data_IF_209169585982
#
_entry.id   IF_209169585982
#
_cell.length_a   1.000
_cell.length_b   1.000
_cell.length_c   1.000
_cell.angle_alpha   90.00
_cell.angle_beta   90.00
_cell.angle_gamma   90.00
#
_symmetry.space_group_name_H-M   'P 1'
#
loop_
_entity.id
_entity.type
_entity.pdbx_description
1 polymer ?
#
# COMPACT_ATOMS: atom_id res chain seq x y z
N UNK A 1 -60.09 9.44 11.54
CA UNK A 1 -59.11 10.63 10.80
C UNK A 1 -57.75 9.45 11.08
N UNK A 2 -56.87 9.20 10.46
CA UNK A 2 -55.57 9.23 10.42
C UNK A 2 -54.90 8.61 11.37
N UNK A 3 -54.80 6.85 11.03
CA UNK A 3 -54.00 5.93 11.86
C UNK A 3 -52.67 6.21 12.34
N UNK A 4 -52.10 7.46 11.24
CA UNK A 4 -50.78 7.47 11.71
C UNK A 4 -50.36 8.91 12.11
N UNK A 5 -51.78 9.59 12.75
CA UNK A 5 -51.45 11.26 13.83
C UNK A 5 -50.15 11.11 14.55
N UNK A 6 -49.26 12.16 14.24
CA UNK A 6 -47.94 11.77 15.47
C UNK A 6 -47.20 10.80 15.28
N UNK A 7 -47.20 10.03 14.46
CA UNK A 7 -46.02 8.84 14.37
C UNK A 7 -45.02 9.70 13.67
N UNK A 8 -43.70 9.06 13.60
CA UNK A 8 -42.66 9.04 13.02
C UNK A 8 -42.83 8.55 11.77
N UNK A 9 -42.55 9.41 10.33
CA UNK A 9 -42.07 8.45 8.85
C UNK A 9 -40.01 8.27 9.14
N UNK A 10 -40.21 7.36 8.95
CA UNK A 10 -38.15 7.14 8.96
C UNK A 10 -38.47 6.54 7.50
N UNK A 11 -37.42 7.09 6.63
CA UNK A 11 -37.27 5.98 5.23
C UNK A 11 -36.11 5.94 5.00
N UNK A 12 -35.35 4.88 4.71
CA UNK A 12 -34.10 4.27 4.59
C UNK A 12 -33.96 3.74 3.27
N UNK A 13 -32.64 4.31 3.04
CA UNK A 13 -31.88 3.70 1.40
C UNK A 13 -30.47 3.94 2.04
N UNK A 14 -29.86 3.06 0.87
CA UNK A 14 -28.49 3.09 1.33
C UNK A 14 -28.19 3.61 -0.24
N UNK A 15 -27.24 3.98 -0.09
CA UNK A 15 -26.13 4.63 -1.44
C UNK A 15 -25.12 4.14 -1.41
N UNK A 16 -24.62 4.19 -3.22
CA UNK A 16 -23.21 3.65 -3.13
C UNK A 16 -22.60 4.41 -3.70
N UNK A 17 -21.50 5.29 -3.29
CA UNK A 17 -20.29 5.71 -4.11
C UNK A 17 -19.55 5.12 -5.42
N UNK A 18 -19.85 6.01 -6.62
CA UNK A 18 -19.40 5.10 -7.64
C UNK A 18 -17.78 5.51 -8.05
N UNK A 19 -17.30 4.90 -8.26
CA UNK A 19 -15.50 5.34 -8.87
C UNK A 19 -15.28 6.48 -9.26
N UNK A 20 -16.54 7.03 -9.96
CA UNK A 20 -16.62 8.12 -10.70
C UNK A 20 -16.54 9.25 -10.31
N UNK A 21 -17.00 9.19 -8.59
CA UNK A 21 -17.46 10.19 -7.83
C UNK A 21 -16.11 11.11 -7.92
N UNK A 22 -16.33 12.51 -7.97
CA UNK A 22 -15.64 13.39 -6.97
C UNK A 22 -15.06 12.98 -6.02
N UNK A 23 -13.90 13.29 -5.76
CA UNK A 23 -12.91 12.82 -4.57
C UNK A 23 -12.56 14.49 -4.10
N UNK A 24 -12.72 14.69 -2.82
CA UNK A 24 -12.61 15.72 -2.05
C UNK A 24 -13.81 16.63 -2.42
N UNK A 25 -14.86 16.11 -2.60
CA UNK A 25 -16.01 17.19 -3.06
C UNK A 25 -16.89 16.70 -2.01
N UNK A 26 -18.38 17.36 -2.10
CA UNK A 26 -19.52 17.17 -1.48
C UNK A 26 -19.85 16.77 -2.48
N UNK A 27 -20.49 15.16 -1.54
CA UNK A 27 -21.67 14.70 -2.65
C UNK A 27 -22.85 14.85 -1.70
N UNK A 28 -23.98 15.56 -2.14
CA UNK A 28 -25.05 16.11 -1.39
C UNK A 28 -26.40 14.96 -2.23
N UNK A 29 -26.96 14.51 -1.06
CA UNK A 29 -27.89 13.68 -1.19
C UNK A 29 -28.92 14.29 -0.56
N UNK A 30 -30.06 14.96 -1.03
CA UNK A 30 -31.36 15.66 -1.16
C UNK A 30 -32.46 15.06 -1.12
N UNK A 31 -33.17 14.78 0.25
CA UNK A 31 -34.61 14.51 0.30
C UNK A 31 -35.46 15.35 0.27
N UNK A 32 -36.46 15.46 -0.49
CA UNK A 32 -37.77 16.01 -0.48
C UNK A 32 -39.43 15.69 -0.77
N UNK A 33 -39.97 16.27 0.98
CA UNK A 33 -41.37 15.97 1.09
C UNK A 33 -42.19 16.50 0.70
N UNK A 34 -43.01 16.17 0.02
CA UNK A 34 -44.27 17.02 -0.39
C UNK A 34 -45.72 16.49 0.21
N UNK A 35 -46.08 16.81 1.38
CA UNK A 35 -47.14 16.74 2.29
C UNK A 35 -48.32 17.57 1.41
N UNK A 36 -48.49 17.54 0.37
CA UNK A 36 -49.62 18.16 -0.24
C UNK A 36 -49.59 19.73 -0.69
N UNK A 37 -51.00 20.25 0.20
CA UNK A 37 -50.81 21.93 0.27
C UNK A 37 -49.49 22.38 1.39
N UNK A 38 -48.85 21.89 1.94
CA UNK A 38 -47.65 22.43 2.79
C UNK A 38 -46.51 22.52 2.51
N UNK A 39 -45.66 23.40 2.83
CA UNK A 39 -44.59 23.52 2.74
C UNK A 39 -43.58 22.33 2.42
N UNK A 40 -42.92 21.96 1.24
CA UNK A 40 -42.43 20.90 1.34
C UNK A 40 -41.31 20.85 2.17
N UNK A 41 -40.84 19.56 3.22
CA UNK A 41 -39.83 19.21 3.91
C UNK A 41 -38.31 19.09 3.00
N UNK A 42 -37.11 19.33 3.51
CA UNK A 42 -36.23 19.07 2.48
C UNK A 42 -35.18 18.85 3.72
N UNK A 43 -34.78 17.10 3.54
CA UNK A 43 -33.17 16.92 4.19
C UNK A 43 -32.08 16.77 3.31
N UNK A 44 -31.02 17.44 3.76
CA UNK A 44 -29.93 17.43 2.93
C UNK A 44 -28.93 16.40 3.89
N UNK A 45 -27.91 15.35 3.18
CA UNK A 45 -27.20 15.05 3.60
C UNK A 45 -25.65 14.96 3.43
N UNK A 46 -24.77 14.91 3.62
CA UNK A 46 -23.34 15.70 2.49
C UNK A 46 -22.71 14.48 3.06
N UNK A 47 -21.88 13.82 2.00
CA UNK A 47 -20.95 12.78 2.23
C UNK A 47 -19.63 13.29 1.55
N UNK A 48 -18.21 12.80 2.00
CA UNK A 48 -17.34 12.92 1.33
C UNK A 48 -16.31 12.14 1.38
N UNK A 49 -15.52 11.84 0.50
CA UNK A 49 -14.41 10.93 0.69
C UNK A 49 -13.12 11.14 0.08
N UNK A 50 -12.17 10.95 1.07
CA UNK A 50 -10.65 11.37 0.75
C UNK A 50 -10.01 10.26 -0.04
N UNK A 51 -8.66 10.92 -0.10
CA UNK A 51 -7.57 9.57 -1.06
C UNK A 51 -6.37 10.55 -0.02
N UNK A 52 -5.05 10.06 -1.32
CA UNK A 52 -3.54 10.14 -1.01
C UNK A 52 -3.12 10.00 -2.06
N UNK A 53 -2.24 10.38 -2.16
CA UNK A 53 -1.11 10.64 -3.72
C UNK A 53 0.10 10.64 -3.00
N UNK A 54 1.23 9.62 -3.89
CA UNK A 54 2.52 8.97 -3.21
C UNK A 54 3.68 9.20 -4.63
N UNK A 55 4.91 9.33 -4.23
CA UNK A 55 5.76 9.40 -5.40
C UNK A 55 6.76 7.87 -4.74
N UNK A 56 7.11 7.11 -5.36
CA UNK A 56 8.10 6.32 -5.28
C UNK A 56 9.17 6.81 -6.06
N UNK A 57 10.41 6.60 -5.36
CA UNK A 57 11.96 7.64 -5.18
C UNK A 57 12.99 6.18 -4.70
N UNK A 58 14.23 6.52 -5.34
CA UNK A 58 15.52 5.99 -5.35
C UNK A 58 15.90 6.90 -3.65
N UNK A 59 16.35 6.29 -2.48
CA UNK A 59 16.96 6.91 -1.51
C UNK A 59 18.15 7.86 -1.27
N UNK A 60 18.82 7.55 -2.46
CA UNK A 60 20.40 7.96 -2.75
C UNK A 60 20.38 8.64 -3.79
N UNK A 61 21.44 9.84 -4.02
CA UNK A 61 21.78 10.28 -5.38
C UNK A 61 20.62 11.45 -5.47
N UNK A 62 19.79 12.03 -6.74
CA UNK A 62 19.25 12.86 -7.37
C UNK A 62 18.02 12.27 -6.72
N UNK A 63 17.44 11.20 -6.07
CA UNK A 63 16.25 10.59 -5.71
C UNK A 63 15.14 10.79 -6.92
N UNK A 64 15.63 10.11 -7.77
CA UNK A 64 14.95 10.12 -9.53
C UNK A 64 13.49 9.05 -9.04
N UNK A 65 12.60 9.19 -9.40
CA UNK A 65 11.52 8.50 -9.63
C UNK A 65 11.68 6.94 -10.06
N UNK A 66 10.92 6.09 -9.17
CA UNK A 66 10.90 4.69 -9.61
C UNK A 66 9.66 4.13 -9.75
N UNK A 67 9.28 3.52 -11.08
CA UNK A 67 8.60 2.86 -11.65
C UNK A 67 7.91 1.24 -11.26
N UNK A 68 7.04 0.85 -11.19
CA UNK A 68 6.80 -0.92 -10.96
C UNK A 68 6.99 -1.00 -9.22
N UNK A 69 6.75 -0.28 -8.62
CA UNK A 69 6.68 -1.10 -7.29
C UNK A 69 5.15 -0.54 -6.64
N UNK A 70 5.15 -1.94 -6.14
CA UNK A 70 3.71 -2.49 -5.96
C UNK A 70 3.52 -2.23 -4.32
N UNK A 71 2.31 -1.98 -4.21
CA UNK A 71 1.72 -1.46 -2.95
C UNK A 71 -0.06 -1.98 -2.16
N UNK A 72 0.28 -2.16 -1.25
CA UNK A 72 -1.16 -2.85 -0.83
C UNK A 72 -1.11 -1.70 1.09
N UNK A 73 -2.48 -1.19 1.07
CA UNK A 73 -2.71 -0.39 2.00
C UNK A 73 -3.11 -1.23 2.89
N UNK A 74 -3.03 -0.80 4.75
CA UNK A 74 -3.05 -1.92 5.61
C UNK A 74 -4.24 -0.61 6.42
N UNK A 75 -4.76 -1.95 7.82
CA UNK A 75 -4.70 -0.91 9.12
C UNK A 75 -3.85 -0.62 9.79
N UNK A 76 -3.29 0.45 10.61
CA UNK A 76 -2.66 0.34 11.02
C UNK A 76 -2.88 -0.27 12.82
N UNK A 77 -3.75 -0.90 13.15
CA UNK A 77 -4.31 -1.64 14.40
C UNK A 77 -4.38 -2.96 14.68
N UNK A 78 -4.74 -3.57 13.52
CA UNK A 78 -4.79 -5.10 12.96
C UNK A 78 -3.72 -5.92 12.05
N UNK A 79 -3.31 -5.16 11.51
CA UNK A 79 -2.38 -4.97 10.33
C UNK A 79 -3.86 -5.92 9.14
N UNK A 80 -4.64 -5.60 8.78
CA UNK A 80 -5.76 -6.22 7.65
C UNK A 80 -5.32 -5.59 6.31
N UNK A 81 -5.27 -6.48 5.34
CA UNK A 81 -5.32 -5.25 4.42
C UNK A 81 -6.48 -4.66 3.34
N UNK A 82 -6.60 -3.89 2.67
CA UNK A 82 -7.46 -3.10 2.14
C UNK A 82 -8.01 -3.71 0.69
N UNK A 83 -9.84 -4.37 0.61
CA UNK A 83 -9.43 -4.87 -0.36
C UNK A 83 -11.01 -4.12 -0.95
N UNK A 84 -11.47 -4.30 -2.22
CA UNK A 84 -12.86 -3.87 -3.16
C UNK A 84 -13.26 -4.96 -3.09
N UNK A 85 -14.21 -5.09 -2.48
CA UNK A 85 -15.95 -6.33 -3.14
C UNK A 85 -17.26 -5.68 -2.56
N UNK A 86 -18.18 -5.98 -3.45
CA UNK A 86 -19.27 -5.73 -3.65
C UNK A 86 -19.64 -4.00 -3.43
N UNK A 87 -18.68 -3.39 -4.51
CA UNK A 87 -18.39 -1.73 -4.87
C UNK A 87 -18.00 -0.85 -3.46
N UNK A 88 -17.42 -1.54 -2.48
CA UNK A 88 -17.25 -1.06 -1.27
C UNK A 88 -15.45 -1.72 -0.87
N UNK A 89 -14.88 -0.61 -0.49
CA UNK A 89 -13.39 -0.50 1.04
C UNK A 89 -13.48 -1.27 1.82
N UNK A 90 -13.15 -2.25 2.13
CA UNK A 90 -13.01 -3.22 3.46
C UNK A 90 -11.56 -3.61 3.73
N UNK A 91 -11.12 -3.68 4.84
CA UNK A 91 -10.00 -4.06 5.72
C UNK A 91 -10.44 -5.93 6.08
N UNK A 92 -9.67 -6.60 5.37
CA UNK A 92 -9.84 -8.26 6.20
C UNK A 92 -8.31 -8.63 6.19
N UNK A 93 -8.71 -9.73 7.20
CA UNK A 93 -6.97 -10.62 6.91
C UNK A 93 -7.54 -11.81 6.09
N UNK A 94 -6.03 -11.29 5.00
CA UNK A 94 -6.02 -12.11 3.51
C UNK A 94 -4.95 -11.41 3.52
N UNK A 95 -4.05 -12.68 2.77
CA UNK A 95 -2.58 -12.48 2.25
C UNK A 95 -2.61 -11.70 0.76
N UNK A 96 -2.07 -10.93 0.82
CA UNK A 96 -1.40 -9.13 -0.18
C UNK A 96 -1.68 -9.83 -1.84
N UNK A 97 -1.57 -11.11 -1.79
CA UNK A 97 -1.79 -11.85 -3.22
C UNK A 97 -3.17 -11.73 -3.48
N UNK A 98 -3.97 -12.40 -2.52
CA UNK A 98 -5.80 -13.03 -2.50
C UNK A 98 -6.37 -11.72 -3.89
N UNK A 99 -7.25 -12.18 -4.31
CA UNK A 99 -8.05 -11.87 -5.25
C UNK A 99 -9.18 -10.21 -4.24
N UNK A 100 -9.41 -9.70 -5.06
CA UNK A 100 -9.97 -8.37 -4.46
C UNK A 100 -9.52 -7.70 -3.44
N UNK A 101 -7.65 -7.90 -3.34
CA UNK A 101 -6.95 -6.68 -2.52
C UNK A 101 -6.44 -6.04 -3.56
N UNK A 102 -6.23 -4.28 -2.87
CA UNK A 102 -6.19 -3.37 -3.59
C UNK A 102 -4.69 -3.17 -3.85
N UNK A 103 -4.40 -3.30 -4.92
CA UNK A 103 -2.77 -2.74 -5.40
C UNK A 103 -2.31 -1.86 -6.15
N UNK A 104 -1.66 -0.70 -5.48
CA UNK A 104 -1.18 0.37 -6.50
C UNK A 104 0.35 -0.06 -6.81
N UNK A 105 0.53 0.55 -8.03
CA UNK A 105 1.71 0.25 -8.84
C UNK A 105 2.08 1.95 -9.09
N UNK A 106 3.58 1.96 -8.82
CA UNK A 106 4.08 3.51 -9.58
C UNK A 106 4.44 3.37 -10.66
N UNK A 107 3.39 4.29 -11.58
CA UNK A 107 3.97 4.40 -12.98
C UNK A 107 5.16 5.06 -13.30
N UNK A 108 5.39 5.25 -14.47
CA UNK A 108 6.44 5.48 -15.03
C UNK A 108 7.68 7.11 -14.39
N UNK A 109 6.54 7.90 -13.82
CA UNK A 109 6.76 9.33 -12.83
C UNK A 109 7.17 9.15 -12.03
N UNK A 110 6.86 7.67 -11.09
CA UNK A 110 7.36 6.84 -9.82
C UNK A 110 6.00 7.54 -8.82
N UNK A 111 4.62 7.76 -9.53
CA UNK A 111 3.32 8.44 -8.54
C UNK A 111 2.45 7.09 -8.82
N UNK A 112 1.48 7.30 -7.73
CA UNK A 112 0.57 6.15 -7.76
C UNK A 112 -0.23 6.70 -6.47
N UNK A 113 -1.34 6.06 -6.06
CA UNK A 113 -2.64 7.07 -5.30
C UNK A 113 -3.40 6.02 -5.07
N UNK A 114 -4.26 6.11 -3.78
CA UNK A 114 -5.04 5.90 -3.62
C UNK A 114 -6.55 6.76 -3.43
N UNK A 115 -7.65 6.60 -3.80
CA UNK A 115 -9.02 7.13 -4.00
C UNK A 115 -10.23 6.87 -3.59
N UNK A 116 -11.08 7.37 -2.95
CA UNK A 116 -12.48 7.07 -1.97
C UNK A 116 -12.27 6.54 -0.77
N UNK A 117 -11.09 6.39 -0.05
CA UNK A 117 -10.96 6.27 1.26
C UNK A 117 -11.52 7.18 2.40
N UNK A 118 -12.02 6.55 3.24
CA UNK A 118 -12.65 7.13 4.08
C UNK A 118 -11.62 7.87 5.13
N UNK A 119 -12.02 9.38 5.91
CA UNK A 119 -10.64 9.66 6.93
C UNK A 119 -10.52 9.15 7.56
N UNK A 120 -9.01 8.94 8.28
CA UNK A 120 -8.47 7.93 9.22
C UNK A 120 -7.18 7.78 8.74
N UNK A 121 -6.70 6.98 9.70
CA UNK A 121 -4.68 6.76 9.80
C UNK A 121 -4.53 5.51 8.86
N UNK A 122 -3.70 5.12 8.01
CA UNK A 122 -3.75 3.92 7.18
C UNK A 122 -2.19 3.43 7.29
N UNK A 123 -1.61 2.49 6.46
CA UNK A 123 0.16 2.29 6.45
C UNK A 123 -0.18 1.58 4.75
N UNK A 124 1.20 2.39 4.41
CA UNK A 124 1.55 2.11 2.78
C UNK A 124 2.55 0.91 3.15
N UNK A 125 1.85 0.06 2.56
CA UNK A 125 3.27 -1.04 2.64
C UNK A 125 3.73 -1.88 1.43
N UNK A 126 5.20 -1.66 0.78
CA UNK A 126 5.78 -2.00 -0.17
C UNK A 126 5.50 -3.87 -0.74
N UNK A 127 5.16 -4.18 -1.17
CA UNK A 127 5.12 -5.67 -1.43
C UNK A 127 5.60 -6.49 -2.98
N UNK A 128 5.75 -5.25 -3.84
CA UNK A 128 7.17 -5.41 -4.80
C UNK A 128 7.82 -4.54 -4.88
N UNK A 129 9.62 -4.33 -4.82
CA UNK A 129 10.43 -3.42 -5.08
C UNK A 129 10.86 -3.24 -6.85
N UNK A 130 10.82 -2.46 -6.95
CA UNK A 130 11.59 -1.79 -8.53
C UNK A 130 12.47 -2.79 -8.86
N UNK A 131 12.66 -3.38 -10.35
CA UNK A 131 13.86 -4.15 -10.32
C UNK A 131 15.71 -3.01 -9.77
N UNK A 132 16.57 -3.97 -9.39
CA UNK A 132 17.61 -4.02 -8.80
C UNK A 132 17.53 -3.31 -7.62
N UNK A 133 16.66 -2.85 -6.85
CA UNK A 133 16.05 -2.27 -5.54
C UNK A 133 15.77 -3.34 -4.64
N UNK A 134 16.37 -2.67 -3.23
CA UNK A 134 15.50 -3.77 -1.56
C UNK A 134 13.97 -3.43 -1.78
N UNK A 135 13.58 -4.77 -1.42
CA UNK A 135 12.59 -4.24 -0.79
C UNK A 135 11.98 -3.87 0.30
N UNK A 136 11.13 -2.60 1.04
CA UNK A 136 11.21 -1.73 1.82
C UNK A 136 10.02 -2.65 2.76
N UNK A 137 10.66 -3.47 4.10
CA UNK A 137 9.51 -4.19 4.88
C UNK A 137 9.11 -3.41 5.81
N UNK A 138 9.82 -1.83 6.04
CA UNK A 138 8.96 -1.10 6.83
C UNK A 138 7.45 -0.69 6.29
N UNK A 139 6.31 -0.55 7.11
CA UNK A 139 5.07 0.17 5.84
C UNK A 139 5.25 1.68 6.78
N UNK A 140 5.00 2.85 5.89
CA UNK A 140 4.73 4.03 6.13
C UNK A 140 3.71 4.18 6.34
N UNK A 141 3.03 5.15 7.37
CA UNK A 141 2.02 5.62 7.68
C UNK A 141 1.70 6.90 7.11
N UNK A 142 0.06 7.40 6.87
CA UNK A 142 -0.52 8.70 6.07
C UNK A 142 -1.92 8.56 6.66
N UNK A 143 -2.31 9.80 6.98
CA UNK A 143 -3.47 10.11 7.11
C UNK A 143 -4.52 10.69 6.32
N UNK A 144 -5.54 10.30 5.88
CA UNK A 144 -6.38 10.60 5.04
C UNK A 144 -7.51 11.71 5.73
N UNK A 145 -7.54 13.17 5.05
CA UNK A 145 -8.34 13.93 5.78
C UNK A 145 -9.15 14.67 4.52
N UNK A 146 -9.44 15.89 4.99
CA UNK A 146 -10.55 17.09 4.25
C UNK A 146 -9.19 17.51 3.31
N UNK A 147 -9.29 17.68 1.83
CA UNK A 147 -8.23 17.92 0.50
C UNK A 147 -7.55 17.50 0.85
N UNK A 148 -6.94 16.32 1.64
CA UNK A 148 -6.18 15.46 1.82
C UNK A 148 -5.16 14.82 -0.15
N UNK A 149 -6.23 14.57 -0.89
CA UNK A 149 -6.07 14.23 -1.91
C UNK A 149 -5.87 15.17 -2.78
N UNK A 150 -6.85 16.35 -3.20
CA UNK A 150 -6.89 17.41 -3.60
C UNK A 150 -5.20 18.53 -3.56
N UNK A 151 -5.13 18.78 -2.53
CA UNK A 151 -4.29 19.93 -1.81
C UNK A 151 -3.35 19.33 -1.11
N UNK A 152 -3.50 18.45 -0.21
CA UNK A 152 -2.44 17.72 0.23
C UNK A 152 -1.04 17.01 -0.11
N UNK A 153 -0.07 16.99 0.59
CA UNK A 153 0.78 16.61 0.18
C UNK A 153 1.24 15.47 -0.63
N UNK A 154 2.06 15.58 -1.49
CA UNK A 154 2.68 13.84 -2.11
C UNK A 154 3.64 13.29 -1.32
N UNK A 155 3.51 11.95 -0.41
CA UNK A 155 4.36 11.47 0.55
C UNK A 155 5.40 10.72 -0.58
N UNK A 156 6.54 10.90 0.36
CA UNK A 156 7.51 10.47 -0.89
C UNK A 156 8.12 8.94 0.24
N UNK A 157 8.24 7.59 -0.94
CA UNK A 157 8.51 6.34 -0.08
C UNK A 157 10.02 6.02 -0.91
N UNK A 158 10.99 5.38 -0.46
CA UNK A 158 12.33 5.52 -0.58
C UNK A 158 12.52 3.94 -0.84
N UNK A 159 13.54 3.82 -1.90
CA UNK A 159 14.29 2.14 -1.70
C UNK A 159 15.67 2.65 -1.78
N UNK A 160 16.22 1.75 -1.35
CA UNK A 160 17.95 1.53 -1.47
C UNK A 160 17.74 0.68 -2.59
N UNK A 161 19.20 0.72 -3.50
CA UNK A 161 19.40 0.26 -4.79
C UNK A 161 20.10 -1.67 -3.47
N UNK A 162 19.86 -2.35 -4.30
CA UNK A 162 21.23 -3.78 -4.38
C UNK A 162 22.20 -3.90 -4.56
N UNK A 163 23.42 -3.86 -3.43
CA UNK A 163 24.75 -4.08 -3.42
C UNK A 163 24.79 -4.58 -4.66
N UNK A 164 25.40 -3.91 -5.53
CA UNK A 164 26.41 -4.61 -6.41
C UNK A 164 27.65 -5.55 -5.96
N UNK A 165 27.77 -6.87 -5.85
CA UNK A 165 28.49 -7.99 -5.71
C UNK A 165 29.87 -7.76 -6.85
N UNK A 166 30.89 -7.11 -6.25
CA UNK A 166 31.93 -7.29 -6.85
C UNK A 166 32.66 -8.81 -6.72
N UNK A 167 32.34 -9.61 -7.41
CA UNK A 167 33.06 -11.01 -7.42
C UNK A 167 34.66 -10.35 -7.85
N UNK A 168 35.32 -11.01 -6.90
CA UNK A 168 36.93 -11.18 -7.19
C UNK A 168 37.00 -12.03 -8.93
N UNK A 169 37.53 -10.85 -9.78
CA UNK A 169 38.10 -11.83 -11.16
C UNK A 169 38.53 -12.94 -11.17
N UNK A 170 38.25 -13.92 -10.42
CA UNK A 170 39.22 -15.60 -10.02
C UNK A 170 39.30 -15.64 -11.93
N UNK A 171 40.18 -14.60 -12.83
CA UNK A 171 40.58 -14.97 -14.16
C UNK A 171 42.13 -14.65 -14.17
N UNK A 172 42.76 -13.90 -13.55
CA UNK A 172 44.01 -13.62 -13.93
C UNK A 172 45.02 -14.38 -13.01
N UNK A 173 45.69 -15.14 -12.60
CA UNK A 173 46.62 -15.31 -11.95
C UNK A 173 47.83 -14.71 -12.66
N UNK A 174 47.85 -13.59 -11.49
CA UNK A 174 49.55 -12.92 -11.29
C UNK A 174 49.62 -12.87 -9.74
N UNK A 175 50.18 -13.76 -9.06
CA UNK A 175 51.07 -12.85 -7.31
C UNK A 175 50.07 -13.20 -6.05
N UNK A 176 50.27 -13.81 -5.60
CA UNK A 176 50.21 -14.16 -4.12
C UNK A 176 49.68 -13.46 -3.21
N UNK A 177 48.68 -13.77 -2.30
CA UNK A 177 48.73 -14.50 -1.08
C UNK A 177 47.27 -14.15 -0.28
N UNK A 178 46.72 -14.94 -0.53
CA UNK A 178 45.38 -15.47 0.07
C UNK A 178 44.41 -16.95 0.37
N UNK A 179 45.13 -17.96 -0.47
CA UNK A 179 44.62 -19.07 -0.31
C UNK A 179 45.76 -20.54 0.35
N UNK A 180 46.00 -20.33 1.68
CA UNK A 180 46.92 -20.89 2.29
C UNK A 180 45.58 -21.65 3.64
N UNK A 181 44.02 -20.75 3.51
CA UNK A 181 43.95 -21.29 4.67
C UNK A 181 43.10 -22.74 4.62
N UNK A 182 42.57 -23.13 3.50
CA UNK A 182 41.55 -24.44 3.10
C UNK A 182 41.89 -25.34 3.06
N UNK A 183 43.15 -25.50 2.18
CA UNK A 183 43.81 -27.03 2.26
C UNK A 183 44.39 -27.41 3.05
N UNK A 184 44.50 -27.03 4.10
CA UNK A 184 45.31 -27.83 5.30
C UNK A 184 43.96 -28.87 6.04
N UNK A 185 43.07 -28.49 6.50
CA UNK A 185 41.97 -29.13 7.04
C UNK A 185 41.51 -30.89 6.61
N UNK A 186 41.70 -30.72 5.09
CA UNK A 186 41.38 -32.03 4.24
C UNK A 186 42.43 -33.07 4.23
N UNK A 187 43.77 -32.72 4.72
CA UNK A 187 44.62 -33.84 4.87
C UNK A 187 45.20 -34.44 6.08
N UNK A 188 44.69 -33.64 7.05
CA UNK A 188 44.74 -34.18 8.28
C UNK A 188 43.52 -35.22 8.75
N UNK A 189 42.73 -35.33 7.93
CA UNK A 189 41.62 -36.79 8.53
C UNK A 189 42.10 -37.59 7.77
N UNK A 190 42.55 -37.62 6.63
CA UNK A 190 43.41 -38.57 5.30
C UNK A 190 44.29 -39.29 6.54
N UNK A 191 45.06 -39.13 6.97
CA UNK A 191 46.20 -39.17 7.81
C UNK A 191 46.28 -40.26 9.49
N UNK A 192 44.77 -39.93 9.79
CA UNK A 192 44.27 -40.48 11.26
C UNK A 192 43.89 -41.91 10.68
N UNK A 193 43.18 -41.64 9.40
CA UNK A 193 42.93 -43.24 9.25
C UNK A 193 44.10 -44.71 8.86
N UNK A 194 45.06 -44.16 8.18
CA UNK A 194 46.00 -45.04 7.96
C UNK A 194 47.01 -45.45 9.34
N UNK A 195 46.89 -45.34 10.62
CA UNK A 195 47.28 -45.53 11.79
C UNK A 195 46.65 -46.51 12.80
N UNK A 196 45.47 -47.75 12.23
CA UNK A 196 44.93 -48.65 13.06
C UNK A 196 44.83 -49.83 12.42
N UNK A 197 45.45 -50.15 11.21
CA UNK A 197 45.85 -51.47 10.86
C UNK A 197 47.40 -51.92 10.03
N UNK A 198 48.34 -51.67 11.69
CA UNK A 198 49.59 -52.37 11.48
C UNK A 198 49.80 -52.68 12.50
#
# INVERSE_FOLDING_TARGET
MADFGGKKLEVTYQMVIKDEAAIDQDLVNTATLYPGDLTPLVGRENFRTGGFRFIKRAAEGKQNPLAKATFVIKNPTDDTVLTYKDGKYQFEKVATNASGVVRLTSDDDGYFEIRGLRYGEYLVSEIRAPSGYVLQDKPTAFTVGVSTYSQGPVLSIFNVKKPKIRLPETGTVATSTAFVGLLIMASSLVMIRRRKDN
#
